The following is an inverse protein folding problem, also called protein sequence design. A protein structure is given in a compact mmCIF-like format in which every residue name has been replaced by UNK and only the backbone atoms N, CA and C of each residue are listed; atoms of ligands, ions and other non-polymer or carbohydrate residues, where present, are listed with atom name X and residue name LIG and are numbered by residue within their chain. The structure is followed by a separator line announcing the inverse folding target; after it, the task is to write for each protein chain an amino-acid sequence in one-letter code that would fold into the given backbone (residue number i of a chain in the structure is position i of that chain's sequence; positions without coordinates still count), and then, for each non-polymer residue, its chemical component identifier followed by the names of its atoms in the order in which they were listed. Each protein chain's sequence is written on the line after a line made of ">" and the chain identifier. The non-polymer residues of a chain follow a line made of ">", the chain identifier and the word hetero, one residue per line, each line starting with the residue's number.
data_IF_704646789519
#
_entry.id   IF_704646789519
#
_cell.length_a   1.000
_cell.length_b   1.000
_cell.length_c   1.000
_cell.angle_alpha   90.00
_cell.angle_beta   90.00
_cell.angle_gamma   90.00
#
_symmetry.space_group_name_H-M   'P 1'
#
loop_
_entity.id
_entity.type
_entity.pdbx_description
1 polymer ?
#
# COMPACT_ATOMS: atom_id res chain seq x y z
N UNK A 1 -54.89 1.98 -7.50
CA UNK A 1 -53.90 2.96 -7.03
C UNK A 1 -52.85 2.33 -7.65
N UNK A 2 -51.37 3.04 -8.35
CA UNK A 2 -50.55 2.37 -8.34
C UNK A 2 -49.15 3.64 -8.12
N UNK A 3 -48.69 3.08 -7.07
CA UNK A 3 -47.02 3.72 -6.43
C UNK A 3 -45.89 3.15 -6.95
N UNK A 4 -45.12 4.36 -7.88
CA UNK A 4 -43.61 4.13 -8.57
C UNK A 4 -42.99 4.70 -7.53
N UNK A 5 -41.58 3.65 -6.62
CA UNK A 5 -40.91 4.42 -6.03
C UNK A 5 -39.79 3.99 -6.62
N UNK A 6 -38.65 5.05 -6.39
CA UNK A 6 -37.05 4.96 -6.75
C UNK A 6 -36.31 3.88 -6.21
N UNK A 7 -36.26 3.14 -7.02
CA UNK A 7 -35.59 1.30 -6.50
C UNK A 7 -36.45 0.49 -6.92
N UNK A 8 -37.50 0.45 -7.94
CA UNK A 8 -38.16 0.30 -8.61
C UNK A 8 -39.38 -1.08 -7.96
N UNK A 9 -39.61 0.00 -6.50
CA UNK A 9 -40.81 -0.81 -6.30
C UNK A 9 -41.96 -0.39 -6.29
N UNK A 10 -43.16 -1.30 -6.55
CA UNK A 10 -44.05 -0.77 -6.86
C UNK A 10 -45.31 -1.59 -5.94
N UNK A 11 -46.58 -0.21 -6.02
CA UNK A 11 -47.33 -1.10 -4.22
C UNK A 11 -48.62 -0.07 -5.06
N UNK A 12 -49.99 -1.19 -4.61
CA UNK A 12 -51.25 -0.65 -5.70
C UNK A 12 -51.87 -0.32 -4.30
N UNK A 13 -52.14 -0.22 -3.44
CA UNK A 13 -52.76 0.35 -1.78
C UNK A 13 -53.48 1.66 -2.18
N UNK A 14 -54.02 2.31 -1.89
CA UNK A 14 -54.77 3.72 -1.64
C UNK A 14 -53.59 4.88 -1.01
N UNK A 15 -52.78 4.28 0.10
CA UNK A 15 -51.37 4.26 0.86
C UNK A 15 -50.48 3.42 0.95
N UNK A 16 -49.28 4.04 1.22
CA UNK A 16 -48.07 3.42 0.71
C UNK A 16 -47.36 3.87 1.97
N UNK A 17 -46.46 2.96 2.42
CA UNK A 17 -45.05 3.39 3.62
C UNK A 17 -43.96 2.67 2.82
N UNK A 18 -42.94 3.18 2.63
CA UNK A 18 -41.89 3.20 1.82
C UNK A 18 -40.11 3.53 2.82
N UNK A 19 -39.11 2.68 3.07
CA UNK A 19 -38.16 2.96 3.20
C UNK A 19 -37.17 3.26 2.68
N UNK A 20 -36.38 4.67 2.05
CA UNK A 20 -35.23 4.66 0.93
C UNK A 20 -33.94 3.72 1.22
N UNK A 21 -33.69 3.06 0.09
CA UNK A 21 -32.45 2.20 0.37
C UNK A 21 -30.91 2.97 -0.22
N UNK A 22 -31.24 3.85 -0.64
CA UNK A 22 -30.32 4.85 -1.82
C UNK A 22 -30.57 6.32 -1.58
N UNK A 23 -29.21 7.54 -1.01
CA UNK A 23 -29.30 8.55 -0.77
C UNK A 23 -29.99 9.57 -2.34
N UNK A 24 -30.17 10.77 -2.41
CA UNK A 24 -30.52 11.66 -3.31
C UNK A 24 -31.26 11.97 -4.14
N UNK A 25 -31.80 12.62 -4.47
CA UNK A 25 -33.21 13.09 -4.93
C UNK A 25 -34.31 11.98 -5.60
N UNK A 26 -35.12 11.28 -4.87
CA UNK A 26 -35.56 10.32 -5.07
C UNK A 26 -37.22 10.77 -5.69
N UNK A 27 -37.39 9.76 -6.94
CA UNK A 27 -39.12 10.62 -6.70
C UNK A 27 -40.22 9.56 -6.80
N UNK A 28 -40.99 9.98 -5.97
CA UNK A 28 -42.59 9.03 -5.36
C UNK A 28 -43.36 9.53 -6.34
N UNK A 29 -44.02 8.72 -7.36
CA UNK A 29 -44.89 8.68 -8.31
C UNK A 29 -46.18 8.11 -7.82
N UNK A 30 -47.46 8.55 -8.17
CA UNK A 30 -48.92 7.96 -8.21
C UNK A 30 -49.60 7.92 -8.93
N UNK A 31 -50.22 6.83 -9.43
CA UNK A 31 -51.08 7.06 -10.20
C UNK A 31 -52.30 6.28 -10.22
N UNK A 32 -53.02 6.85 -10.33
CA UNK A 32 -54.60 6.68 -10.20
C UNK A 32 -55.63 6.37 -11.26
N UNK A 33 -56.32 5.08 -11.52
CA UNK A 33 -56.88 4.67 -12.37
C UNK A 33 -58.39 4.89 -12.15
N UNK A 34 -59.19 5.70 -12.69
CA UNK A 34 -60.91 5.55 -12.66
C UNK A 34 -61.49 4.04 -12.72
N UNK A 35 -62.74 4.07 -12.42
CA UNK A 35 -63.68 2.56 -12.87
C UNK A 35 -63.81 2.48 -14.91
N UNK A 36 -63.19 3.37 -15.36
CA UNK A 36 -63.39 3.67 -16.65
C UNK A 36 -62.17 3.39 -17.48
N UNK A 37 -61.44 3.25 -17.04
CA UNK A 37 -59.60 3.11 -17.29
C UNK A 37 -58.98 4.40 -17.78
N UNK A 38 -59.16 5.75 -17.19
CA UNK A 38 -58.55 6.86 -17.44
C UNK A 38 -57.86 6.82 -16.18
N UNK A 39 -56.34 7.50 -16.34
CA UNK A 39 -55.47 7.75 -15.47
C UNK A 39 -55.20 8.72 -15.24
N UNK A 40 -54.39 9.10 -14.07
CA UNK A 40 -54.12 10.34 -13.84
C UNK A 40 -52.58 10.37 -13.02
N UNK A 41 -51.69 11.16 -12.98
CA UNK A 41 -50.37 10.95 -12.42
C UNK A 41 -50.18 11.95 -11.56
N UNK A 42 -49.47 12.03 -10.28
CA UNK A 42 -48.53 13.15 -9.45
C UNK A 42 -47.44 12.40 -9.54
N UNK A 43 -46.12 13.54 -9.11
CA UNK A 43 -45.02 12.92 -8.77
C UNK A 43 -44.29 13.55 -7.75
N UNK A 44 -43.99 13.67 -6.79
CA UNK A 44 -43.31 14.22 -6.02
C UNK A 44 -41.75 13.80 -5.33
N UNK A 45 -40.89 14.93 -5.62
CA UNK A 45 -39.83 14.61 -5.26
C UNK A 45 -39.30 14.42 -3.41
N UNK A 46 -38.45 13.78 -2.76
CA UNK A 46 -37.75 13.69 -1.47
C UNK A 46 -36.52 13.84 -1.74
N UNK A 47 -35.80 14.16 -1.08
CA UNK A 47 -34.36 14.71 -1.19
C UNK A 47 -33.93 13.33 0.54
N UNK A 48 -33.26 12.43 0.36
CA UNK A 48 -32.26 11.85 0.94
C UNK A 48 -30.99 12.21 1.15
N UNK A 49 -30.51 12.28 2.30
CA UNK A 49 -28.98 12.76 2.52
C UNK A 49 -27.38 11.32 3.17
N UNK A 50 -26.96 11.05 2.11
CA UNK A 50 -26.43 10.26 1.87
C UNK A 50 -25.55 10.36 3.83
N UNK A 51 -25.71 8.77 4.35
CA UNK A 51 -24.86 8.78 5.49
C UNK A 51 -23.78 7.67 5.64
N UNK A 52 -22.51 8.04 6.19
CA UNK A 52 -21.63 7.18 6.60
C UNK A 52 -21.29 7.01 8.06
N UNK A 53 -21.54 5.79 8.43
CA UNK A 53 -21.32 5.47 9.85
C UNK A 53 -20.00 6.24 10.32
N UNK A 54 -19.71 6.50 11.87
CA UNK A 54 -18.49 7.34 12.05
C UNK A 54 -17.30 6.09 12.16
N UNK A 55 -16.44 6.35 12.15
CA UNK A 55 -15.22 6.02 13.00
C UNK A 55 -14.58 6.08 13.74
N UNK A 56 -13.98 5.56 14.41
CA UNK A 56 -13.15 5.65 15.99
C UNK A 56 -11.92 4.54 16.23
N UNK A 57 -10.66 5.03 16.14
CA UNK A 57 -9.43 4.13 16.12
C UNK A 57 -8.50 4.63 17.17
N UNK A 58 -8.26 4.22 18.71
CA UNK A 58 -6.94 4.91 19.92
C UNK A 58 -5.86 4.33 19.02
N UNK A 59 -4.96 5.40 18.32
CA UNK A 59 -4.02 5.18 18.22
C UNK A 59 -2.57 5.09 19.01
N UNK A 60 -2.55 5.88 20.13
CA UNK A 60 -1.46 6.12 21.18
C UNK A 60 -2.24 6.59 22.31
N UNK A 61 -1.55 6.75 23.70
CA UNK A 61 -1.78 7.23 24.94
C UNK A 61 -0.19 7.68 25.02
N UNK A 62 -0.38 9.02 25.47
CA UNK A 62 1.34 9.83 25.97
C UNK A 62 0.48 10.31 27.33
N UNK A 63 1.66 10.31 28.28
CA UNK A 63 2.21 11.24 29.17
C UNK A 63 2.62 12.51 29.20
N UNK A 64 2.30 13.37 29.71
CA UNK A 64 2.60 15.09 29.57
C UNK A 64 4.08 15.24 29.97
N UNK A 65 4.80 15.58 28.71
CA UNK A 65 6.37 15.81 29.13
C UNK A 65 6.30 16.82 30.73
N UNK A 66 5.98 17.73 30.65
CA UNK A 66 6.04 18.85 31.70
C UNK A 66 5.32 18.69 32.66
N UNK A 67 4.07 17.16 33.05
CA UNK A 67 3.67 16.97 34.08
C UNK A 67 3.33 15.61 33.91
N UNK A 68 3.87 14.63 34.26
CA UNK A 68 3.23 12.92 34.06
C UNK A 68 2.42 12.41 34.47
N UNK A 69 1.60 13.21 35.40
CA UNK A 69 0.51 12.55 36.17
C UNK A 69 -0.74 13.17 34.61
N UNK A 70 -0.70 13.96 34.08
CA UNK A 70 -1.09 14.41 32.68
C UNK A 70 -1.14 13.23 31.54
N UNK A 71 -1.98 12.93 30.67
CA UNK A 71 -1.81 11.95 29.53
C UNK A 71 -2.94 12.83 28.15
N UNK A 72 -1.86 12.67 27.42
CA UNK A 72 -2.99 12.63 25.86
C UNK A 72 -3.14 11.34 25.55
N UNK A 73 -4.67 11.48 24.51
CA UNK A 73 -5.04 10.08 24.02
C UNK A 73 -5.29 10.92 22.81
N UNK A 74 -4.13 10.36 21.69
CA UNK A 74 -4.33 10.01 20.34
C UNK A 74 -5.20 9.47 19.41
N UNK A 75 -6.07 9.67 18.52
CA UNK A 75 -6.78 9.00 18.03
C UNK A 75 -7.01 9.15 16.53
N UNK A 76 -7.60 8.57 15.44
CA UNK A 76 -8.19 9.07 14.57
C UNK A 76 -9.84 8.58 14.29
N UNK A 77 -10.57 9.60 14.05
CA UNK A 77 -12.22 9.71 13.75
C UNK A 77 -12.95 10.27 12.28
N UNK A 78 -13.80 9.85 12.39
CA UNK A 78 -14.39 10.30 11.34
C UNK A 78 -16.01 10.64 11.68
N UNK A 79 -16.67 11.39 11.55
CA UNK A 79 -18.13 11.84 11.28
C UNK A 79 -18.76 12.71 10.64
N UNK A 80 -19.41 12.32 9.77
CA UNK A 80 -20.34 13.03 8.67
C UNK A 80 -21.11 14.19 9.03
N UNK A 81 -20.68 15.06 8.95
CA UNK A 81 -21.78 16.89 9.00
C UNK A 81 -22.81 16.66 8.36
N UNK A 82 -24.01 16.13 8.94
CA UNK A 82 -25.47 16.17 7.70
C UNK A 82 -26.32 17.38 8.67
N UNK A 83 -25.85 18.21 8.06
CA UNK A 83 -26.27 19.52 8.93
C UNK A 83 -26.17 19.91 10.51
N UNK A 84 -27.45 19.84 11.01
CA UNK A 84 -27.38 19.94 12.54
C UNK A 84 -28.52 18.62 12.80
N UNK A 85 -28.47 17.86 11.86
CA UNK A 85 -29.22 16.46 12.45
C UNK A 85 -28.37 15.15 12.85
N UNK A 86 -27.33 15.15 12.34
CA UNK A 86 -26.14 14.23 12.66
C UNK A 86 -25.73 15.03 13.86
N UNK A 87 -26.05 14.84 15.17
CA UNK A 87 -25.42 15.09 16.30
C UNK A 87 -24.49 14.01 17.24
N UNK A 88 -23.09 14.33 17.37
CA UNK A 88 -22.18 13.65 17.71
C UNK A 88 -21.76 13.65 19.18
N UNK A 89 -21.36 12.56 20.24
CA UNK A 89 -20.43 12.89 21.36
C UNK A 89 -19.11 11.29 21.51
N UNK A 90 -18.04 12.28 21.59
CA UNK A 90 -16.71 11.38 22.37
C UNK A 90 -17.06 11.32 23.63
N UNK A 91 -16.57 10.26 24.37
CA UNK A 91 -16.38 10.56 25.75
C UNK A 91 -15.60 8.88 25.92
N UNK A 92 -14.25 9.65 26.64
CA UNK A 92 -13.31 8.82 27.22
C UNK A 92 -13.94 8.32 28.46
N UNK A 93 -13.59 6.90 29.06
CA UNK A 93 -13.58 6.90 30.30
C UNK A 93 -12.09 6.33 30.39
N UNK A 94 -11.30 5.96 31.83
CA UNK A 94 -10.47 5.24 31.93
C UNK A 94 -10.50 4.63 33.73
N UNK A 95 -10.00 3.57 34.16
CA UNK A 95 -9.89 3.07 35.32
C UNK A 95 -8.39 2.95 35.22
N UNK A 96 -8.13 2.34 36.74
CA UNK A 96 -6.60 1.95 37.67
C UNK A 96 -7.02 0.22 36.79
N UNK A 97 -5.77 -0.42 36.68
CA UNK A 97 -6.38 -1.87 36.11
C UNK A 97 -7.40 -2.66 37.41
N UNK A 98 -8.09 -3.30 36.75
CA UNK A 98 -9.27 -3.86 37.94
C UNK A 98 -9.87 -2.58 38.92
N UNK A 99 -9.93 -1.70 38.30
CA UNK A 99 -10.85 -0.50 39.16
C UNK A 99 -11.93 -0.31 38.83
N UNK A 100 -12.50 0.77 39.23
CA UNK A 100 -13.96 1.50 38.78
C UNK A 100 -14.27 2.72 37.34
N UNK A 101 -14.51 2.76 36.10
CA UNK A 101 -14.87 3.32 35.33
C UNK A 101 -15.35 4.72 35.13
N UNK A 102 -13.94 5.78 35.74
CA UNK A 102 -15.24 6.98 35.66
C UNK A 102 -14.55 7.87 34.20
N UNK A 103 -14.95 8.92 34.03
CA UNK A 103 -15.28 9.68 32.71
C UNK A 103 -13.75 10.30 32.72
N UNK A 104 -12.91 10.23 32.13
CA UNK A 104 -11.51 10.95 31.84
C UNK A 104 -11.66 12.32 30.78
N UNK A 105 -12.43 12.20 29.77
CA UNK A 105 -12.65 13.29 28.60
C UNK A 105 -14.12 13.17 28.10
N UNK A 106 -14.93 14.56 27.77
CA UNK A 106 -16.49 14.53 27.39
C UNK A 106 -16.36 15.78 26.00
N UNK A 107 -16.27 15.30 24.59
CA UNK A 107 -16.19 16.57 24.05
C UNK A 107 -17.57 17.45 24.32
N UNK A 108 -18.66 17.05 25.26
CA UNK A 108 -19.82 17.43 24.66
C UNK A 108 -20.44 16.50 23.77
N UNK A 109 -22.10 17.34 23.28
CA UNK A 109 -23.05 17.24 22.03
C UNK A 109 -22.12 18.16 20.90
N UNK A 110 -21.78 17.84 19.66
CA UNK A 110 -21.85 18.82 18.38
C UNK A 110 -22.18 18.26 17.04
N UNK A 111 -22.73 19.21 16.41
CA UNK A 111 -23.47 18.69 15.31
C UNK A 111 -22.13 18.95 13.87
N UNK A 112 -21.03 19.55 14.08
CA UNK A 112 -19.78 19.49 13.65
C UNK A 112 -19.17 18.13 13.18
N UNK A 113 -19.13 17.87 11.66
CA UNK A 113 -18.60 16.30 11.67
C UNK A 113 -17.02 16.56 11.76
N UNK A 114 -16.19 15.96 11.45
CA UNK A 114 -14.56 15.80 12.26
C UNK A 114 -14.21 14.39 11.39
N UNK A 115 -12.68 14.57 11.40
CA UNK A 115 -12.02 13.84 10.17
C UNK A 115 -10.42 13.74 10.84
N UNK A 116 -9.54 12.77 10.58
CA UNK A 116 -8.24 12.62 11.14
C UNK A 116 -8.07 12.66 12.16
N UNK A 117 -6.89 12.97 12.35
CA UNK A 117 -5.77 12.53 13.64
C UNK A 117 -6.46 13.75 14.67
N UNK A 118 -6.68 12.83 15.70
CA UNK A 118 -7.09 14.50 16.96
C UNK A 118 -6.21 14.00 17.95
N UNK A 119 -6.31 14.65 18.92
CA UNK A 119 -5.73 14.88 20.47
C UNK A 119 -6.64 15.36 21.41
N UNK A 120 -6.65 14.53 22.45
CA UNK A 120 -7.66 15.43 23.66
C UNK A 120 -7.11 15.22 25.18
N UNK A 121 -6.92 15.81 25.71
CA UNK A 121 -6.07 16.33 27.69
C UNK A 121 -7.01 15.28 28.10
N UNK A 122 -6.68 14.26 28.64
CA UNK A 122 -7.46 13.86 29.98
C UNK A 122 -7.65 14.90 30.79
N UNK A 123 -8.54 15.11 31.62
CA UNK A 123 -8.80 15.33 33.11
C UNK A 123 -8.61 14.81 34.23
N UNK A 124 -8.43 13.72 34.65
CA UNK A 124 -8.15 13.33 35.31
C UNK A 124 -6.70 13.11 35.93
N UNK A 125 -5.67 13.08 37.11
CA UNK A 125 -4.51 13.26 37.36
C UNK A 125 -4.25 11.36 38.05
N UNK A 126 -3.33 11.09 37.04
CA UNK A 126 -3.01 9.49 36.70
C UNK A 126 -1.45 9.22 37.34
N UNK A 127 -1.54 8.49 38.27
CA UNK A 127 -0.20 8.04 38.85
C UNK A 127 0.70 7.37 38.33
N UNK A 128 1.71 7.87 38.22
CA UNK A 128 2.57 7.41 37.33
C UNK A 128 3.21 5.76 37.65
N UNK A 129 3.04 5.69 38.98
CA UNK A 129 3.55 3.79 39.34
C UNK A 129 1.68 2.79 38.79
N UNK A 130 1.21 3.54 38.18
CA UNK A 130 -0.34 2.65 38.33
C UNK A 130 -0.70 2.78 36.76
N UNK A 131 -0.74 1.61 35.96
CA UNK A 131 -1.55 1.64 35.12
C UNK A 131 -2.81 1.78 34.76
N UNK A 132 -3.45 2.21 33.71
CA UNK A 132 -4.95 2.26 33.54
C UNK A 132 -5.22 2.49 31.68
N UNK A 133 -6.74 1.25 32.48
CA UNK A 133 -7.57 1.12 30.48
C UNK A 133 -8.01 2.47 30.30
N UNK A 134 -8.05 2.45 29.62
CA UNK A 134 -8.92 3.73 28.68
C UNK A 134 -9.88 2.81 27.85
N UNK A 135 -11.09 3.47 27.64
CA UNK A 135 -12.07 3.17 26.65
C UNK A 135 -12.74 4.61 26.03
N UNK A 136 -12.69 4.60 24.38
CA UNK A 136 -13.22 5.79 24.23
C UNK A 136 -14.82 5.11 23.57
N UNK A 137 -16.04 6.19 24.06
CA UNK A 137 -17.16 5.64 23.06
C UNK A 137 -17.09 7.06 21.85
N UNK A 138 -17.69 6.83 20.47
CA UNK A 138 -17.90 7.62 20.26
C UNK A 138 -19.09 7.61 19.07
N UNK A 139 -20.14 8.47 19.98
CA UNK A 139 -21.54 7.91 19.23
C UNK A 139 -22.43 9.31 18.36
N UNK A 140 -22.84 9.13 17.27
CA UNK A 140 -23.22 9.80 16.30
C UNK A 140 -25.24 10.02 16.84
N UNK A 141 -25.38 10.10 15.78
CA UNK A 141 -27.23 10.40 15.78
C UNK A 141 -27.95 8.88 15.26
N UNK A 142 -26.84 8.02 14.82
CA UNK A 142 -27.81 6.84 14.61
C UNK A 142 -27.06 5.48 15.04
N UNK A 143 -25.57 5.32 15.22
CA UNK A 143 -24.28 4.45 15.28
C UNK A 143 -23.61 4.75 16.29
N UNK A 144 -22.58 3.77 17.46
CA UNK A 144 -21.48 3.75 18.18
C UNK A 144 -20.27 2.93 17.54
N UNK A 145 -19.35 4.13 17.79
CA UNK A 145 -18.35 2.94 18.16
C UNK A 145 -17.25 3.09 18.88
N UNK A 146 -16.46 2.47 19.36
CA UNK A 146 -15.56 1.88 20.82
C UNK A 146 -13.96 2.02 20.23
N UNK A 147 -12.89 2.00 20.93
CA UNK A 147 -11.90 1.90 21.08
C UNK A 147 -11.29 1.62 22.71
N UNK A 148 -10.11 1.45 22.61
CA UNK A 148 -9.40 1.09 24.06
C UNK A 148 -8.40 1.02 23.95
N UNK A 149 -7.40 1.58 24.89
CA UNK A 149 -5.82 1.81 24.67
C UNK A 149 -5.42 1.39 26.60
N UNK A 150 -4.05 1.34 26.79
CA UNK A 150 -3.62 0.94 28.05
C UNK A 150 -2.64 2.75 28.30
N UNK A 151 -3.32 3.10 29.56
CA UNK A 151 -2.32 3.93 29.84
C UNK A 151 -1.06 3.67 30.74
N UNK A 152 -0.14 3.64 30.17
CA UNK A 152 1.45 3.22 31.11
C UNK A 152 1.35 3.53 32.44
N UNK A 153 2.74 2.73 33.41
CA UNK A 153 3.61 3.73 33.92
C UNK A 153 4.30 4.88 33.69
N UNK A 154 4.91 5.57 34.35
CA UNK A 154 6.08 6.51 33.66
C UNK A 154 7.19 5.69 33.19
N UNK A 155 8.31 6.75 32.33
CA UNK A 155 9.51 6.67 31.78
C UNK A 155 9.96 6.93 33.33
N UNK A 156 10.99 5.86 33.82
CA UNK A 156 12.06 6.42 34.54
C UNK A 156 13.82 6.45 34.01
N UNK A 157 13.97 7.54 34.49
CA UNK A 157 15.66 7.62 33.57
C UNK A 157 16.46 5.74 33.67
N UNK A 158 16.55 5.61 34.97
CA UNK A 158 16.58 4.11 35.16
C UNK A 158 15.51 3.40 36.05
N UNK A 159 15.39 2.30 35.45
CA UNK A 159 14.65 1.28 36.79
C UNK A 159 15.19 -0.08 36.38
N UNK A 160 15.93 -0.21 38.20
CA UNK A 160 16.20 -1.57 38.38
C UNK A 160 14.97 -2.33 39.07
N UNK A 161 14.49 -3.73 38.42
CA UNK A 161 13.51 -4.41 39.32
C UNK A 161 13.66 -6.21 39.00
N UNK A 162 13.36 -6.88 39.53
CA UNK A 162 13.26 -8.48 40.05
C UNK A 162 13.59 -8.74 38.79
N UNK A 163 13.41 -8.26 37.53
CA UNK A 163 13.21 -8.72 36.33
C UNK A 163 14.04 -8.31 35.38
N UNK A 164 15.06 -7.61 35.46
CA UNK A 164 15.26 -6.17 34.71
C UNK A 164 15.89 -5.18 34.88
N UNK A 165 16.68 -4.08 34.07
CA UNK A 165 16.98 -3.33 34.14
C UNK A 165 16.11 -2.06 33.29
N UNK A 166 15.27 -1.12 33.52
CA UNK A 166 14.78 0.02 31.82
C UNK A 166 15.40 1.08 31.98
N UNK A 167 15.66 1.38 30.96
CA UNK A 167 15.94 2.92 30.58
C UNK A 167 15.34 3.72 29.80
N UNK A 168 14.68 4.83 30.28
CA UNK A 168 13.20 5.35 29.76
C UNK A 168 12.00 4.82 30.03
N UNK A 169 12.30 4.03 30.55
CA UNK A 169 11.04 2.81 31.42
C UNK A 169 11.08 2.36 32.01
N UNK A 170 9.50 1.45 32.63
CA UNK A 170 9.99 0.41 33.87
C UNK A 170 10.27 -0.88 33.28
N UNK A 171 10.94 -1.90 32.99
CA UNK A 171 11.13 -3.41 32.55
C UNK A 171 10.07 -4.25 32.52
N UNK A 172 9.35 -4.98 30.68
CA UNK A 172 8.35 -5.47 30.83
C UNK A 172 8.19 -6.56 31.15
N UNK A 173 7.85 -7.86 31.61
CA UNK A 173 8.15 -9.14 31.60
C UNK A 173 9.65 -9.46 32.13
N UNK A 174 10.11 -10.47 31.20
CA UNK A 174 11.61 -11.28 31.17
C UNK A 174 12.31 -10.38 30.87
N UNK A 175 12.40 -9.33 30.47
CA UNK A 175 12.91 -8.49 29.39
C UNK A 175 14.28 -8.05 30.81
N UNK A 176 15.93 -8.55 30.82
CA UNK A 176 16.98 -8.11 31.01
C UNK A 176 17.23 -6.84 31.31
N UNK A 177 17.31 -6.35 29.57
CA UNK A 177 17.12 -4.62 29.48
C UNK A 177 15.80 -4.53 28.39
N UNK A 178 15.34 -3.13 28.99
CA UNK A 178 13.99 -2.37 28.43
C UNK A 178 14.12 -1.16 28.16
N UNK A 179 14.41 -0.94 26.87
CA UNK A 179 14.85 0.82 26.64
C UNK A 179 13.59 1.24 25.76
N UNK A 180 13.03 2.64 26.01
CA UNK A 180 11.94 3.32 25.84
C UNK A 180 12.27 4.34 24.60
N UNK A 181 13.56 3.98 23.85
CA UNK A 181 13.88 5.47 23.32
C UNK A 181 14.91 3.95 22.43
N UNK A 182 15.47 5.19 21.40
CA UNK A 182 16.60 4.69 20.50
C UNK A 182 17.99 3.90 21.38
N UNK A 183 18.77 3.09 21.00
CA UNK A 183 19.69 2.50 21.60
C UNK A 183 21.16 2.66 20.24
N UNK A 184 22.08 3.62 20.56
CA UNK A 184 23.16 3.41 20.02
C UNK A 184 24.37 2.93 20.74
N UNK A 185 25.07 2.17 20.28
CA UNK A 185 26.16 1.29 20.16
C UNK A 185 27.35 1.74 19.07
N UNK A 186 28.26 2.68 19.97
CA UNK A 186 29.64 3.06 18.86
C UNK A 186 29.01 4.37 17.90
N UNK A 187 28.18 5.28 18.25
CA UNK A 187 27.49 6.06 17.46
C UNK A 187 26.47 5.42 15.98
N UNK A 188 25.83 4.14 16.50
CA UNK A 188 25.41 3.57 15.17
C UNK A 188 23.78 3.38 16.17
N UNK A 189 22.89 3.19 15.54
CA UNK A 189 21.70 3.21 15.77
C UNK A 189 21.34 1.74 15.72
N UNK A 190 20.65 1.08 16.74
CA UNK A 190 20.32 -0.26 16.61
C UNK A 190 18.96 -0.11 16.60
N UNK A 191 18.28 -0.08 15.61
CA UNK A 191 17.30 -0.31 15.01
C UNK A 191 16.32 -1.53 15.63
N UNK A 192 15.17 -1.42 16.41
CA UNK A 192 14.47 -2.35 17.03
C UNK A 192 13.67 -2.64 15.27
N UNK A 193 13.87 -3.02 14.54
CA UNK A 193 12.86 -3.50 13.10
C UNK A 193 13.02 -5.03 13.04
N UNK A 194 12.12 -5.70 13.56
CA UNK A 194 11.96 -7.01 13.48
C UNK A 194 12.50 -7.16 11.91
N UNK A 195 13.00 -8.66 12.02
CA UNK A 195 14.20 -9.39 10.87
C UNK A 195 13.07 -9.11 9.37
N UNK A 196 11.84 -9.04 9.67
CA UNK A 196 11.21 -9.16 8.87
C UNK A 196 11.01 -7.62 8.02
N UNK A 197 11.25 -6.85 8.54
CA UNK A 197 11.48 -5.17 8.12
C UNK A 197 12.54 -5.06 6.94
N UNK A 198 13.64 -5.93 7.24
CA UNK A 198 14.92 -5.82 6.46
C UNK A 198 14.76 -7.18 5.45
N UNK A 199 14.11 -8.19 5.09
CA UNK A 199 13.69 -8.75 4.17
C UNK A 199 12.31 -8.34 3.57
N UNK A 200 11.38 -7.53 3.84
CA UNK A 200 10.25 -6.83 3.53
C UNK A 200 11.49 -5.66 2.09
N UNK A 201 12.15 -4.91 2.27
CA UNK A 201 12.77 -4.39 1.38
C UNK A 201 14.06 -4.87 0.28
N UNK A 202 14.51 -6.31 0.75
CA UNK A 202 15.26 -6.92 0.13
C UNK A 202 14.80 -7.82 -1.18
N UNK A 203 13.55 -8.37 -0.72
CA UNK A 203 12.94 -9.26 -2.09
C UNK A 203 12.09 -8.92 -3.32
N UNK A 204 12.24 -7.17 -3.39
CA UNK A 204 11.76 -6.98 -4.79
C UNK A 204 12.28 -5.87 -5.62
N UNK A 205 12.78 -5.05 -4.96
CA UNK A 205 13.50 -3.80 -5.58
C UNK A 205 14.85 -3.70 -5.46
N UNK A 206 16.07 -3.90 -6.44
CA UNK A 206 17.62 -3.83 -6.23
C UNK A 206 18.16 -3.93 -5.16
N UNK A 207 18.04 -5.54 -4.75
CA UNK A 207 19.67 -5.84 -3.96
C UNK A 207 20.73 -5.45 -4.80
N UNK A 208 21.34 -4.49 -4.11
CA UNK A 208 22.37 -3.76 -5.00
C UNK A 208 22.60 -3.56 -6.37
N UNK A 209 21.61 -3.03 -7.55
CA UNK A 209 21.37 -2.97 -8.71
C UNK A 209 21.92 -4.16 -9.16
N UNK A 210 21.48 -5.69 -8.81
CA UNK A 210 21.60 -6.57 -9.59
C UNK A 210 20.04 -7.40 -9.89
N UNK A 211 19.60 -6.60 -9.71
CA UNK A 211 18.02 -6.77 -10.52
C UNK A 211 18.47 -6.32 -11.99
N UNK A 212 17.41 -7.46 -12.84
CA UNK A 212 17.06 -6.84 -14.07
C UNK A 212 15.80 -6.42 -14.96
N UNK A 213 16.20 -5.00 -15.81
CA UNK A 213 15.18 -4.66 -16.27
C UNK A 213 13.93 -5.70 -17.07
N UNK A 214 12.85 -5.16 -17.38
CA UNK A 214 12.40 -6.19 -18.56
C UNK A 214 13.34 -6.03 -19.62
N UNK A 215 12.75 -6.97 -20.58
CA UNK A 215 13.75 -7.55 -22.27
C UNK A 215 12.60 -6.68 -22.64
N UNK A 216 13.48 -5.75 -23.35
CA UNK A 216 13.27 -4.99 -25.05
C UNK A 216 13.74 -6.14 -25.91
N UNK A 217 12.21 -6.12 -27.03
CA UNK A 217 12.90 -6.92 -28.56
C UNK A 217 13.66 -5.71 -29.48
N UNK A 218 14.66 -6.92 -29.86
CA UNK A 218 15.67 -6.15 -30.79
C UNK A 218 15.03 -5.97 -32.43
N UNK A 219 14.76 -5.55 -33.16
CA UNK A 219 14.46 -5.26 -34.28
C UNK A 219 15.86 -6.03 -35.46
N UNK A 220 15.30 -7.24 -35.73
CA UNK A 220 16.11 -7.90 -36.92
C UNK A 220 16.07 -7.35 -38.27
N UNK A 221 17.45 -7.87 -39.15
CA UNK A 221 17.79 -6.86 -40.10
C UNK A 221 18.53 -7.84 -41.24
N UNK A 222 18.64 -7.44 -42.77
CA UNK A 222 18.99 -8.52 -43.15
C UNK A 222 18.70 -9.94 -43.33
N UNK A 223 17.38 -9.29 -43.53
CA UNK A 223 16.11 -11.11 -43.80
C UNK A 223 16.70 -12.04 -41.91
N UNK A 224 17.06 -11.28 -41.42
CA UNK A 224 17.31 -12.56 -39.91
C UNK A 224 15.94 -12.19 -39.49
N UNK A 225 15.19 -13.50 -38.57
CA UNK A 225 13.96 -13.56 -38.12
C UNK A 225 14.27 -14.30 -37.00
N UNK A 226 13.11 -14.25 -35.88
CA UNK A 226 13.04 -14.79 -34.92
C UNK A 226 12.82 -13.80 -33.75
N UNK A 227 13.59 -14.07 -32.24
CA UNK A 227 13.34 -13.00 -31.25
C UNK A 227 14.78 -13.05 -30.67
N UNK A 228 14.85 -11.80 -30.21
CA UNK A 228 16.66 -11.42 -29.76
C UNK A 228 15.91 -10.35 -28.97
N UNK A 229 16.12 -10.55 -27.35
CA UNK A 229 15.83 -9.64 -26.55
C UNK A 229 17.34 -8.68 -25.71
N UNK A 230 17.35 -7.64 -25.39
CA UNK A 230 18.13 -7.21 -24.44
C UNK A 230 17.56 -7.00 -23.48
N UNK A 231 18.27 -6.92 -21.93
CA UNK A 231 17.55 -5.93 -20.75
C UNK A 231 19.00 -5.88 -20.06
N UNK A 232 19.00 -4.57 -19.11
CA UNK A 232 19.79 -4.23 -18.31
C UNK A 232 20.03 -4.14 -17.09
N UNK A 233 20.97 -4.55 -15.52
CA UNK A 233 20.92 -4.23 -14.29
C UNK A 233 21.07 -2.65 -13.96
N UNK A 234 20.95 -2.26 -13.08
CA UNK A 234 21.58 -0.72 -12.19
C UNK A 234 23.60 -0.69 -12.04
N UNK A 235 23.77 -2.54 -12.16
CA UNK A 235 25.80 -2.37 -12.09
C UNK A 235 26.01 -2.49 -13.45
N UNK A 236 25.18 -1.96 -14.78
CA UNK A 236 25.64 -2.13 -16.22
C UNK A 236 25.91 -3.06 -17.04
N UNK A 237 25.41 -4.05 -16.51
CA UNK A 237 25.44 -5.87 -16.89
C UNK A 237 24.35 -5.28 -17.82
N UNK A 238 24.99 -6.43 -19.28
CA UNK A 238 23.64 -6.14 -20.26
C UNK A 238 23.55 -7.66 -20.62
N UNK A 239 22.72 -8.35 -20.44
CA UNK A 239 21.98 -9.68 -20.96
C UNK A 239 21.69 -10.04 -22.48
N UNK A 240 21.88 -10.47 -23.31
CA UNK A 240 21.35 -10.87 -24.59
C UNK A 240 20.92 -12.16 -24.86
N UNK A 241 19.92 -12.11 -25.19
CA UNK A 241 19.30 -13.65 -24.67
C UNK A 241 18.47 -13.58 -25.87
N UNK A 242 18.41 -15.14 -27.25
CA UNK A 242 17.51 -15.02 -27.89
C UNK A 242 17.35 -16.20 -28.92
N UNK A 243 16.34 -16.60 -29.87
CA UNK A 243 16.73 -17.95 -31.01
C UNK A 243 16.57 -17.01 -32.43
N UNK A 244 17.40 -16.91 -32.74
CA UNK A 244 17.18 -16.05 -34.67
C UNK A 244 17.22 -17.50 -35.81
N UNK A 245 16.94 -16.93 -36.41
CA UNK A 245 17.20 -17.95 -37.64
C UNK A 245 17.94 -17.36 -38.88
N UNK A 246 19.09 -17.65 -39.48
CA UNK A 246 20.04 -16.68 -40.18
C UNK A 246 19.30 -15.76 -41.37
N UNK A 247 19.69 -14.84 -41.58
CA UNK A 247 19.39 -14.18 -43.14
C UNK A 247 20.39 -14.44 -44.14
N UNK A 248 20.88 -13.11 -44.01
CA UNK A 248 22.11 -12.80 -45.27
C UNK A 248 23.42 -12.87 -44.01
N UNK A 249 23.96 -14.18 -44.57
CA UNK A 249 25.37 -14.61 -43.57
C UNK A 249 26.70 -13.75 -44.18
N UNK A 250 26.72 -12.85 -45.20
CA UNK A 250 27.92 -12.43 -45.78
C UNK A 250 28.98 -11.68 -44.52
N UNK A 251 30.36 -11.58 -44.78
CA UNK A 251 31.03 -10.84 -43.38
C UNK A 251 30.63 -8.88 -43.59
N UNK A 252 30.31 -8.45 -42.01
CA UNK A 252 30.00 -7.43 -42.19
C UNK A 252 28.39 -7.09 -42.36
N UNK A 253 28.05 -8.32 -42.44
CA UNK A 253 26.08 -7.83 -42.44
C UNK A 253 25.95 -7.67 -40.71
N UNK A 254 24.80 -6.28 -40.21
CA UNK A 254 24.34 -6.23 -39.10
C UNK A 254 22.92 -6.96 -39.60
N UNK A 255 23.03 -7.87 -38.68
CA UNK A 255 21.57 -8.71 -37.67
C UNK A 255 20.95 -7.91 -36.92
N UNK A 256 21.24 -7.20 -36.46
CA UNK A 256 20.64 -6.37 -35.11
C UNK A 256 21.27 -4.88 -34.88
N UNK A 257 20.71 -3.81 -34.46
CA UNK A 257 21.27 -2.46 -33.68
C UNK A 257 20.55 -2.57 -31.77
N UNK A 258 21.70 -2.34 -31.28
CA UNK A 258 21.63 -2.02 -29.60
C UNK A 258 21.28 -0.74 -29.42
N UNK A 259 20.55 -0.26 -28.92
CA UNK A 259 20.49 1.26 -28.20
C UNK A 259 21.43 1.50 -27.42
N UNK A 260 21.69 3.05 -27.08
CA UNK A 260 22.64 3.28 -26.93
C UNK A 260 23.52 2.91 -25.66
N UNK A 261 22.15 2.59 -24.83
CA UNK A 261 22.48 2.22 -23.40
C UNK A 261 23.01 0.86 -23.18
N UNK A 262 22.50 0.08 -23.75
CA UNK A 262 23.40 -1.08 -24.16
C UNK A 262 24.46 -1.70 -24.83
N UNK A 263 25.49 -0.71 -25.09
CA UNK A 263 26.36 -0.89 -26.00
C UNK A 263 27.63 -1.01 -25.29
N UNK A 264 28.32 -2.03 -25.75
CA UNK A 264 29.65 -2.30 -25.43
C UNK A 264 30.85 -1.17 -25.59
N UNK A 265 31.41 -1.08 -24.43
CA UNK A 265 32.86 -0.06 -24.54
C UNK A 265 34.39 -0.54 -25.42
N UNK A 266 34.21 -1.58 -25.91
CA UNK A 266 34.64 -2.05 -26.70
C UNK A 266 34.01 -3.48 -27.63
N UNK A 267 34.77 -3.30 -29.19
CA UNK A 267 34.53 -4.97 -29.76
C UNK A 267 34.30 -6.29 -28.47
N UNK A 268 32.91 -6.82 -28.60
CA UNK A 268 32.74 -8.07 -28.26
C UNK A 268 31.96 -8.73 -28.37
N UNK A 269 33.03 -10.32 -28.50
CA UNK A 269 32.38 -11.31 -29.03
C UNK A 269 31.35 -11.67 -28.78
N UNK A 270 30.57 -12.20 -29.55
CA UNK A 270 29.13 -12.97 -29.10
C UNK A 270 29.26 -14.29 -29.41
N UNK A 271 29.21 -15.29 -28.46
CA UNK A 271 29.19 -16.18 -28.59
C UNK A 271 27.86 -17.13 -28.64
N UNK A 272 27.45 -17.81 -29.79
CA UNK A 272 26.38 -18.55 -30.15
C UNK A 272 26.47 -19.77 -30.55
N UNK A 273 25.00 -20.50 -30.43
CA UNK A 273 24.96 -21.82 -30.68
C UNK A 273 24.07 -22.26 -31.80
N UNK A 274 24.44 -23.04 -32.60
CA UNK A 274 23.81 -23.58 -33.84
C UNK A 274 22.34 -24.68 -32.83
N UNK A 275 21.38 -24.61 -33.38
CA UNK A 275 20.32 -26.04 -32.77
C UNK A 275 20.55 -26.83 -33.56
N UNK A 276 20.43 -26.36 -34.98
CA UNK A 276 20.45 -27.70 -35.78
C UNK A 276 21.37 -28.47 -36.44
N UNK A 277 23.03 -28.10 -36.42
CA UNK A 277 24.02 -28.60 -36.66
C UNK A 277 24.70 -29.28 -35.43
N UNK A 278 25.57 -30.45 -35.36
CA UNK A 278 25.98 -30.39 -33.87
C UNK A 278 27.67 -30.40 -33.95
N UNK A 279 27.28 -29.42 -34.26
CA UNK A 279 28.41 -28.31 -34.30
C UNK A 279 28.98 -27.14 -33.20
N UNK A 280 30.24 -27.39 -32.46
CA UNK A 280 29.77 -26.90 -31.31
C UNK A 280 29.55 -25.37 -31.71
N UNK A 281 29.81 -24.29 -30.56
CA UNK A 281 29.80 -22.88 -30.38
C UNK A 281 30.15 -22.33 -31.43
N UNK A 282 29.03 -21.09 -32.08
CA UNK A 282 29.20 -20.44 -33.32
C UNK A 282 30.23 -19.65 -33.44
N UNK A 283 31.49 -18.92 -34.13
CA UNK A 283 32.47 -18.33 -33.63
C UNK A 283 32.54 -17.18 -34.60
N UNK A 284 32.64 -15.75 -34.94
CA UNK A 284 32.41 -15.17 -35.66
C UNK A 284 31.54 -14.04 -36.06
N UNK A 285 30.64 -13.98 -34.66
CA UNK A 285 29.47 -13.24 -34.31
C UNK A 285 30.47 -12.43 -33.21
N UNK A 286 29.75 -10.82 -33.20
CA UNK A 286 30.67 -9.57 -32.49
C UNK A 286 29.35 -8.91 -32.43
N UNK A 287 29.38 -7.88 -30.78
CA UNK A 287 28.84 -6.74 -31.16
C UNK A 287 29.54 -5.42 -30.94
N UNK A 288 29.66 -4.76 -31.87
CA UNK A 288 31.03 -3.43 -32.26
C UNK A 288 30.52 -2.86 -31.43
N UNK A 289 31.18 -1.53 -30.97
CA UNK A 289 31.35 -0.12 -30.42
C UNK A 289 29.66 0.45 -30.59
N UNK A 290 29.61 0.23 -31.95
CA UNK A 290 28.59 1.28 -32.47
C UNK A 290 27.36 0.66 -32.05
N UNK A 291 27.04 -0.42 -31.00
CA UNK A 291 26.21 -1.36 -31.36
C UNK A 291 25.38 -2.23 -32.33
N UNK A 292 25.96 -2.40 -32.94
CA UNK A 292 26.02 -2.88 -34.56
C UNK A 292 26.18 -4.82 -34.24
N UNK A 293 25.19 -5.92 -33.87
CA UNK A 293 25.62 -7.02 -34.00
C UNK A 293 25.98 -7.68 -35.41
N UNK A 294 26.90 -8.16 -35.19
CA UNK A 294 27.61 -8.34 -37.17
C UNK A 294 28.01 -9.82 -36.77
N UNK A 295 27.97 -10.25 -38.75
CA UNK A 295 28.66 -11.03 -38.98
C UNK A 295 30.15 -10.64 -39.07
N UNK A 296 30.93 -10.76 -38.22
CA UNK A 296 32.31 -10.34 -38.01
C UNK A 296 33.26 -10.98 -38.57
N UNK A 297 33.48 -12.76 -38.10
CA UNK A 297 34.30 -13.67 -38.78
C UNK A 297 33.51 -14.61 -39.91
N UNK A 298 34.21 -15.85 -39.67
CA UNK A 298 33.67 -16.63 -40.88
C UNK A 298 32.28 -17.37 -40.10
N UNK A 299 31.11 -16.80 -39.40
CA UNK A 299 30.11 -16.79 -38.78
C UNK A 299 29.08 -18.30 -39.29
N UNK A 300 29.09 -17.55 -40.57
CA UNK A 300 28.26 -18.23 -42.19
C UNK A 300 27.95 -19.80 -41.93
N UNK A 301 29.41 -20.60 -41.74
CA UNK A 301 29.66 -21.72 -42.08
C UNK A 301 29.17 -22.34 -40.89
N UNK A 302 28.42 -21.70 -40.07
CA UNK A 302 27.99 -22.60 -38.79
C UNK A 302 27.20 -22.20 -38.43
N UNK A 303 26.27 -21.52 -38.70
CA UNK A 303 24.80 -20.98 -38.42
C UNK A 303 23.53 -22.15 -38.24
N UNK A 304 23.49 -23.00 -39.11
CA UNK A 304 22.76 -23.99 -39.09
C UNK A 304 21.63 -23.48 -39.39
N UNK A 305 19.88 -23.85 -39.06
CA UNK A 305 18.80 -23.05 -39.39
C UNK A 305 18.58 -22.15 -38.10
N UNK A 306 18.95 -22.42 -36.91
CA UNK A 306 18.35 -21.55 -35.93
C UNK A 306 20.09 -21.60 -34.97
N UNK A 307 19.61 -20.31 -34.38
CA UNK A 307 20.36 -19.52 -33.36
C UNK A 307 20.77 -19.03 -32.25
N UNK A 308 20.85 -19.74 -31.16
CA UNK A 308 20.53 -19.35 -29.48
C UNK A 308 21.72 -18.50 -29.14
N UNK A 309 21.67 -17.62 -28.82
CA UNK A 309 22.24 -16.28 -28.62
C UNK A 309 21.92 -16.13 -26.51
N UNK A 310 22.42 -16.60 -25.81
CA UNK A 310 22.48 -16.10 -24.18
C UNK A 310 23.65 -15.58 -23.76
N UNK A 311 24.03 -14.74 -23.71
CA UNK A 311 25.28 -13.95 -23.45
C UNK A 311 25.30 -12.77 -22.72
N UNK A 312 25.97 -12.64 -21.35
CA UNK A 312 25.99 -11.64 -20.91
C UNK A 312 27.02 -10.44 -21.06
N UNK A 313 26.97 -8.90 -20.92
CA UNK A 313 28.64 -8.24 -21.00
C UNK A 313 28.21 -7.08 -20.41
N UNK A 314 29.56 -5.85 -20.18
CA UNK A 314 29.53 -4.83 -19.65
C UNK A 314 28.70 -3.99 -20.54
N UNK A 315 28.05 -2.95 -20.59
CA UNK A 315 27.50 -1.41 -21.27
C UNK A 315 28.97 -0.67 -20.76
N UNK A 316 29.25 0.05 -21.65
CA UNK A 316 30.19 1.20 -21.48
C UNK A 316 29.29 2.32 -20.62
#
# INVERSE_FOLDING_TARGET
>A
YKWTLTGGSTKTTKDTSWVPTTSGTLAVVCTVTDGRGRTATISKNIAVTAYTPPTLKMTRVDRVTVDLNKVDAIYTSTVDAISDTNRWRLVIRTRPVGGDWSTAYDSGVTTNGTSGSKTSRLTPTYAITTAYELEATLTDGYTTRKGSLMIPTESVPLAIGKYGIGVGKVPQGDRVLDVGGEIYADDILLEGESVASHLAESVSDDVHGLAWTDYEELTLLNGWTGSLRVRKNAMGMVSIYGVITPGVTDRGTTIATLASNYRPGRVTALPAQSLTVSVGGIVGLAILTSGNLNIYGNAGDNLGTAVRINYVYKAA
#
